data_IF_228094911068
#
_entry.id   IF_228094911068
#
_cell.length_a   1.000
_cell.length_b   1.000
_cell.length_c   1.000
_cell.angle_alpha   90.00
_cell.angle_beta   90.00
_cell.angle_gamma   90.00
#
_symmetry.space_group_name_H-M   'P 1'
#
loop_
_entity.id
_entity.type
_entity.pdbx_description
1 polymer ?
#
# COMPACT_ATOMS: atom_id res chain seq x y z
N UNK A 1 15.38 -0.24 -67.33
CA UNK A 1 15.07 0.24 -65.96
C UNK A 1 14.82 -0.59 -64.74
N UNK A 2 15.78 -0.32 -63.98
CA UNK A 2 15.68 -1.20 -62.37
C UNK A 2 14.96 -0.36 -61.91
N UNK A 3 13.90 -1.01 -61.17
CA UNK A 3 13.14 -0.35 -60.29
C UNK A 3 13.95 -1.29 -58.51
N UNK A 4 13.95 -0.07 -58.06
CA UNK A 4 15.05 -0.85 -57.04
C UNK A 4 13.72 -0.60 -55.79
N UNK A 5 13.39 -1.47 -55.43
CA UNK A 5 12.28 -1.88 -54.05
C UNK A 5 13.49 -1.37 -52.28
N UNK A 6 12.97 -0.31 -51.95
CA UNK A 6 13.50 -0.44 -50.64
C UNK A 6 12.91 -0.47 -49.66
N UNK A 7 12.92 -2.13 -48.57
CA UNK A 7 12.31 -2.57 -47.83
C UNK A 7 12.65 -1.40 -46.23
N UNK A 8 11.80 -0.73 -46.12
CA UNK A 8 11.81 -0.25 -44.53
C UNK A 8 11.71 -0.86 -43.63
N UNK A 9 12.40 -1.52 -43.21
CA UNK A 9 12.42 -2.18 -41.68
C UNK A 9 12.15 -1.57 -40.63
N UNK A 10 10.44 -1.51 -40.35
CA UNK A 10 10.01 -1.06 -39.52
C UNK A 10 10.57 -1.73 -38.30
N UNK A 11 11.25 -1.78 -37.48
CA UNK A 11 11.64 -2.10 -35.85
C UNK A 11 10.70 -1.69 -34.77
N UNK A 12 9.94 -2.52 -34.81
CA UNK A 12 8.65 -2.44 -33.86
C UNK A 12 9.86 -2.42 -32.03
N UNK A 13 10.11 -1.60 -31.70
CA UNK A 13 10.25 -1.47 -30.66
C UNK A 13 8.91 -1.96 -29.10
N UNK A 14 8.82 -3.26 -28.67
CA UNK A 14 8.28 -3.50 -27.71
C UNK A 14 8.43 -3.04 -26.50
N UNK A 15 8.27 -1.45 -25.76
CA UNK A 15 8.66 -1.26 -24.23
C UNK A 15 8.00 -2.13 -23.50
N UNK A 16 8.31 -3.43 -23.12
CA UNK A 16 7.80 -4.35 -21.83
C UNK A 16 7.77 -2.81 -20.59
N UNK A 17 6.69 -2.68 -20.50
CA UNK A 17 6.38 -2.01 -19.31
C UNK A 17 5.94 -3.03 -18.59
N UNK A 18 7.08 -2.77 -17.25
CA UNK A 18 6.64 -3.66 -16.26
C UNK A 18 5.67 -2.89 -15.53
N UNK A 19 4.64 -3.58 -15.32
CA UNK A 19 3.78 -3.40 -14.52
C UNK A 19 3.97 -3.34 -12.88
N UNK A 20 4.12 -1.91 -12.33
CA UNK A 20 4.43 -1.08 -11.17
C UNK A 20 3.47 -1.03 -10.56
N UNK A 21 3.70 -2.03 -9.18
CA UNK A 21 2.82 -1.57 -7.90
C UNK A 21 2.33 -0.83 -7.31
N UNK A 22 1.28 -0.69 -6.98
CA UNK A 22 0.47 0.42 -6.51
C UNK A 22 1.42 0.63 -5.34
N UNK A 23 1.76 2.03 -5.27
CA UNK A 23 2.09 2.41 -4.10
C UNK A 23 0.90 2.63 -2.46
N UNK A 24 0.21 1.86 -2.45
CA UNK A 24 -0.94 1.44 -2.07
C UNK A 24 -1.03 -0.38 -2.12
N UNK A 25 -1.16 -0.75 -1.15
CA UNK A 25 -1.28 -2.42 -0.86
C UNK A 25 -3.13 -2.47 -1.45
N UNK A 26 -3.22 -3.00 -2.75
CA UNK A 26 -4.54 -3.21 -3.00
C UNK A 26 -4.73 -4.52 -3.28
N UNK A 27 -5.66 -5.27 -2.34
CA UNK A 27 -6.36 -6.63 -2.75
C UNK A 27 -8.04 -6.70 -3.27
N UNK A 28 -8.16 -7.71 -3.67
CA UNK A 28 -9.29 -7.78 -4.15
C UNK A 28 -9.99 -6.19 -5.17
N UNK A 29 -9.35 -5.67 -5.32
CA UNK A 29 -9.89 -3.82 -5.80
C UNK A 29 -9.70 -2.98 -4.70
N UNK A 30 -9.48 -3.35 -3.43
CA UNK A 30 -9.39 -2.30 -2.75
C UNK A 30 -8.38 -2.03 -1.84
N UNK A 31 -7.85 -0.76 -0.80
CA UNK A 31 -6.93 -0.66 -0.10
C UNK A 31 -7.07 -1.70 1.08
N UNK A 32 -5.87 -2.28 1.21
CA UNK A 32 -6.02 -2.72 2.81
C UNK A 32 -7.32 -3.97 2.94
N UNK A 33 -7.37 -4.73 1.71
CA UNK A 33 -8.47 -5.65 1.79
C UNK A 33 -9.67 -5.23 2.24
N UNK A 34 -9.81 -4.19 2.20
CA UNK A 34 -11.37 -3.04 2.27
C UNK A 34 -11.75 -3.33 4.24
N UNK A 35 -10.13 -2.76 4.77
CA UNK A 35 -11.00 -2.58 5.88
C UNK A 35 -10.62 -1.17 5.93
N UNK A 36 -12.05 -0.56 7.28
CA UNK A 36 -11.38 0.91 7.18
C UNK A 36 -10.55 1.24 8.06
N UNK A 37 -9.56 2.10 7.54
CA UNK A 37 -8.42 2.53 8.27
C UNK A 37 -8.40 3.44 9.44
N UNK A 38 -9.72 3.65 9.66
CA UNK A 38 -9.83 5.14 10.98
C UNK A 38 -10.50 4.15 12.29
N UNK A 39 -10.97 2.76 11.60
CA UNK A 39 -11.44 1.77 12.82
C UNK A 39 -9.93 1.72 13.57
N UNK A 40 -8.92 1.33 13.46
CA UNK A 40 -7.87 0.83 13.60
C UNK A 40 -7.88 1.63 14.89
N UNK A 41 -8.05 3.11 14.71
CA UNK A 41 -7.28 4.57 15.65
C UNK A 41 -8.36 4.47 16.83
N UNK A 42 -9.86 5.00 16.25
CA UNK A 42 -10.63 5.26 16.72
C UNK A 42 -11.04 4.16 17.56
N UNK A 43 -11.20 2.74 16.91
CA UNK A 43 -12.12 1.35 18.01
C UNK A 43 -11.11 0.26 17.88
N UNK A 44 -9.84 0.52 18.35
CA UNK A 44 -8.10 -0.12 18.15
C UNK A 44 -8.46 -1.51 17.74
N UNK A 45 -9.27 -1.89 16.71
CA UNK A 45 -9.24 -3.11 16.02
C UNK A 45 -10.07 -3.33 14.20
N UNK A 46 -9.62 -4.30 13.58
CA UNK A 46 -9.58 -4.60 11.94
C UNK A 46 -11.77 -4.88 12.19
N UNK A 47 -12.39 -3.69 11.27
CA UNK A 47 -12.99 -3.67 11.18
C UNK A 47 -13.50 -3.49 9.10
N UNK A 48 -13.77 -4.29 9.33
CA UNK A 48 -14.62 -4.65 7.69
C UNK A 48 -15.58 -3.01 6.96
N UNK A 49 -14.85 -2.36 6.15
CA UNK A 49 -15.83 -1.32 5.40
C UNK A 49 -17.01 -1.77 4.51
N UNK A 50 -17.75 -1.15 4.50
CA UNK A 50 -19.12 -1.37 3.23
C UNK A 50 -18.51 -0.78 1.82
N UNK A 51 -18.83 -1.82 0.77
CA UNK A 51 -18.58 -0.84 -0.96
C UNK A 51 -19.42 -0.22 -0.64
N UNK A 52 -20.30 0.44 -0.03
CA UNK A 52 -21.55 1.74 -0.41
C UNK A 52 -20.34 2.85 0.41
N UNK A 53 -19.49 2.82 1.42
CA UNK A 53 -18.99 3.88 1.92
C UNK A 53 -17.51 3.44 1.56
N UNK A 54 -17.23 4.24 0.03
CA UNK A 54 -15.93 4.23 -0.49
C UNK A 54 -15.47 5.71 -0.68
N UNK A 55 -14.32 6.10 -0.62
CA UNK A 55 -13.26 7.11 -1.00
C UNK A 55 -12.23 6.78 -1.69
N UNK A 56 -12.21 7.50 -3.19
CA UNK A 56 -10.62 7.21 -4.02
C UNK A 56 -9.55 8.24 -3.29
N UNK A 57 -9.05 7.31 -3.23
CA UNK A 57 -7.78 8.02 -2.61
C UNK A 57 -6.20 7.78 -2.76
N UNK A 58 -5.11 8.29 -3.10
CA UNK A 58 -3.60 7.95 -3.35
C UNK A 58 -3.86 6.32 -4.57
N UNK A 59 -4.60 6.75 -5.47
CA UNK A 59 -5.03 5.80 -6.72
C UNK A 59 -5.53 4.64 -6.14
N UNK A 60 -6.28 4.42 -5.15
CA UNK A 60 -6.94 3.20 -4.25
C UNK A 60 -8.20 3.71 -3.98
N UNK A 61 -8.95 2.33 -4.02
CA UNK A 61 -10.03 2.54 -3.32
C UNK A 61 -10.48 1.84 -1.53
N UNK A 62 -10.38 2.90 -0.84
CA UNK A 62 -10.27 2.97 0.50
C UNK A 62 -12.19 2.52 0.94
N UNK A 63 -12.74 1.66 1.56
CA UNK A 63 -13.53 1.45 2.31
C UNK A 63 -13.64 1.61 3.87
N UNK A 64 -15.12 2.10 4.39
CA UNK A 64 -15.36 2.78 5.99
C UNK A 64 -16.65 2.12 6.29
N UNK A 65 -16.49 2.05 7.59
CA UNK A 65 -17.70 1.15 8.10
C UNK A 65 -19.11 1.80 8.78
N UNK A 66 -18.65 3.44 8.52
CA UNK A 66 -19.51 4.55 8.49
C UNK A 66 -19.02 5.90 8.19
N UNK A 67 -20.08 6.35 7.75
CA UNK A 67 -20.17 8.15 6.91
C UNK A 67 -19.15 8.44 7.83
N UNK A 68 -19.00 8.54 8.91
CA UNK A 68 -18.26 9.47 10.41
C UNK A 68 -16.80 9.24 9.64
N UNK A 69 -16.66 7.74 9.57
CA UNK A 69 -15.06 7.45 9.50
C UNK A 69 -14.41 7.86 8.33
N UNK A 70 -15.50 7.88 7.12
CA UNK A 70 -15.17 8.08 5.91
C UNK A 70 -14.87 9.74 5.80
N UNK A 71 -15.63 10.18 6.41
CA UNK A 71 -15.52 11.90 6.49
C UNK A 71 -14.27 12.19 7.42
N UNK A 72 -13.76 11.43 8.27
CA UNK A 72 -12.88 11.79 9.25
C UNK A 72 -11.30 11.59 7.99
N UNK A 73 -11.74 10.40 7.56
CA UNK A 73 -10.46 9.93 6.43
C UNK A 73 -10.26 11.19 5.22
N UNK A 74 -11.34 11.58 4.58
CA UNK A 74 -11.40 12.60 3.60
C UNK A 74 -10.56 14.42 3.79
N UNK A 75 -10.96 14.05 5.36
CA UNK A 75 -10.31 15.51 6.11
C UNK A 75 -9.15 15.28 6.47
N UNK A 76 -8.41 14.43 6.80
CA UNK A 76 -6.83 13.95 6.80
C UNK A 76 -6.52 12.47 6.58
N UNK A 77 -6.43 12.07 4.94
CA UNK A 77 -5.96 10.83 4.72
C UNK A 77 -4.95 10.39 5.04
N UNK A 78 -3.85 11.68 5.11
CA UNK A 78 -2.48 10.82 5.51
C UNK A 78 -2.15 10.26 6.82
N UNK A 79 -3.31 10.98 7.95
CA UNK A 79 -3.17 10.59 8.96
C UNK A 79 -3.72 9.25 9.55
N UNK A 80 -4.55 8.92 8.35
CA UNK A 80 -5.48 7.45 8.94
C UNK A 80 -4.56 6.41 8.12
N UNK A 81 -4.05 6.85 6.91
CA UNK A 81 -3.32 5.67 6.00
C UNK A 81 -2.48 5.28 6.62
N UNK A 82 -2.31 3.98 6.26
CA UNK A 82 -0.96 2.81 7.30
C UNK A 82 -0.07 3.69 6.68
N UNK A 83 1.22 3.46 7.22
CA UNK A 83 2.54 3.58 6.45
C UNK A 83 3.08 2.61 5.68
N UNK A 84 3.78 3.46 4.36
CA UNK A 84 4.02 2.20 3.46
C UNK A 84 3.05 1.71 2.73
N UNK A 85 1.94 2.61 2.25
CA UNK A 85 1.30 2.08 1.52
C UNK A 85 0.27 0.96 1.79
N UNK A 86 0.43 0.34 3.52
CA UNK A 86 -0.44 -0.66 4.12
C UNK A 86 0.19 -1.89 3.66
N UNK A 87 1.80 -2.34 3.23
CA UNK A 87 2.67 -2.85 2.73
C UNK A 87 3.50 -3.15 4.01
N UNK A 88 3.91 -4.66 4.21
CA UNK A 88 4.54 -5.18 5.06
C UNK A 88 5.70 -4.24 6.09
N UNK A 89 5.64 -3.83 7.19
CA UNK A 89 6.88 -2.51 7.62
C UNK A 89 8.19 -3.46 7.51
N UNK A 90 7.86 -4.72 7.84
CA UNK A 90 9.75 -5.30 8.05
C UNK A 90 10.21 -5.61 6.47
N UNK A 91 8.72 -5.80 5.64
CA UNK A 91 9.43 -5.87 4.19
C UNK A 91 9.94 -4.89 3.37
N UNK A 92 9.57 -3.57 3.72
CA UNK A 92 10.03 -2.33 3.31
C UNK A 92 11.29 -1.85 4.17
N UNK A 93 11.56 -2.01 5.44
CA UNK A 93 12.43 -1.95 6.21
C UNK A 93 13.87 -3.21 5.43
N UNK A 94 13.35 -3.99 4.71
CA UNK A 94 14.36 -4.91 3.93
C UNK A 94 14.45 -4.79 2.41
N UNK A 95 13.93 -3.86 1.63
CA UNK A 95 13.80 -2.60 0.38
C UNK A 95 12.93 -3.42 -0.25
N UNK A 96 11.66 -4.25 0.09
CA UNK A 96 10.48 -4.83 -0.88
C UNK A 96 9.42 -4.67 -0.30
N UNK A 97 8.22 -4.70 -1.17
CA UNK A 97 7.10 -4.94 -1.08
C UNK A 97 6.51 -5.93 -0.93
N UNK A 98 5.76 -6.60 0.38
CA UNK A 98 5.17 -7.52 0.95
C UNK A 98 3.89 -6.88 1.26
N UNK A 99 2.53 -8.06 0.88
CA UNK A 99 1.23 -8.47 1.16
C UNK A 99 1.43 -7.83 2.35
N UNK A 100 -0.08 -7.58 3.35
CA UNK A 100 -0.16 -7.62 4.82
C UNK A 100 -1.48 -8.48 5.05
N UNK A 101 -1.26 -8.88 6.15
CA UNK A 101 -2.71 -9.10 6.90
C UNK A 101 -3.35 -8.08 7.94
N UNK A 102 -4.82 -7.90 7.75
CA UNK A 102 -4.81 -7.25 8.68
C UNK A 102 -5.38 -6.97 10.05
N UNK A 103 -5.07 -8.17 10.62
CA UNK A 103 -4.82 -8.72 12.01
C UNK A 103 -3.25 -8.59 12.52
N UNK A 104 -2.64 -7.53 11.65
CA UNK A 104 -1.02 -7.39 11.94
C UNK A 104 -1.18 -5.95 12.66
N UNK A 105 -2.48 -5.30 12.43
CA UNK A 105 -1.72 -3.90 12.40
C UNK A 105 -1.35 -3.54 14.09
N UNK A 106 -0.51 -2.38 13.96
CA UNK A 106 -0.18 -1.85 14.81
C UNK A 106 -0.32 -0.59 14.71
N UNK A 107 -0.52 0.49 15.83
CA UNK A 107 0.11 1.75 16.41
C UNK A 107 1.33 2.52 17.36
N UNK A 108 2.34 2.92 16.32
CA UNK A 108 3.44 3.30 17.30
C UNK A 108 2.81 5.30 16.75
N UNK A 109 3.38 5.56 17.67
CA UNK A 109 3.19 7.69 17.56
C UNK A 109 2.51 8.07 16.76
N UNK A 110 0.95 7.44 16.88
CA UNK A 110 -0.44 7.70 16.03
C UNK A 110 0.07 7.46 14.64
N UNK A 111 0.89 6.82 14.13
CA UNK A 111 0.99 5.52 12.52
C UNK A 111 0.82 4.22 12.75
N UNK A 112 -0.06 3.89 11.58
CA UNK A 112 -0.68 2.85 11.68
C UNK A 112 0.42 1.80 10.70
N UNK A 113 0.63 0.56 10.96
CA UNK A 113 1.72 -0.55 10.55
C UNK A 113 0.58 -1.52 10.54
N UNK A 114 1.18 -2.52 9.16
CA UNK A 114 1.03 -4.05 9.18
C UNK A 114 2.19 -4.71 8.75
N UNK A 115 1.95 -5.90 8.54
CA UNK A 115 3.31 -7.02 8.77
C UNK A 115 2.36 -7.81 8.11
N UNK A 116 3.38 -9.27 7.40
CA UNK A 116 3.25 -9.69 6.45
C UNK A 116 2.12 -11.47 6.98
N UNK A 117 2.37 -11.09 8.27
CA UNK A 117 1.52 -12.37 9.12
C UNK A 117 1.74 -11.98 10.75
N UNK A 118 1.88 -12.99 11.69
CA UNK A 118 2.00 -12.81 12.89
C UNK A 118 2.84 -12.89 13.42
N UNK A 119 4.00 -13.87 12.65
CA UNK A 119 5.75 -14.28 12.69
C UNK A 119 6.66 -12.92 12.17
N UNK A 120 6.09 -12.63 11.20
CA UNK A 120 6.49 -11.32 11.01
C UNK A 120 6.16 -9.84 11.68
N UNK A 121 5.43 -10.00 12.37
CA UNK A 121 5.11 -9.02 13.26
C UNK A 121 5.86 -9.09 14.80
N UNK A 122 6.17 -10.26 15.39
CA UNK A 122 6.80 -10.46 16.09
C UNK A 122 8.34 -10.30 16.07
N UNK A 123 8.62 -10.66 14.99
CA UNK A 123 10.31 -10.36 14.75
C UNK A 123 10.78 -8.55 14.40
N UNK A 124 9.38 -7.85 14.04
CA UNK A 124 9.50 -6.61 13.47
C UNK A 124 9.16 -5.99 15.20
N UNK A 125 8.81 -6.71 16.15
CA UNK A 125 8.16 -5.81 16.95
C UNK A 125 9.55 -5.84 17.71
N UNK A 126 10.23 -6.63 18.37
CA UNK A 126 11.76 -6.60 18.81
C UNK A 126 12.52 -6.10 18.28
N UNK A 127 12.87 -5.51 17.37
CA UNK A 127 13.61 -4.11 17.04
C UNK A 127 12.90 -3.25 16.01
N UNK A 128 11.39 -2.75 16.36
CA UNK A 128 10.43 -1.56 15.99
C UNK A 128 11.42 -0.42 15.82
N UNK A 129 12.02 0.02 16.89
CA UNK A 129 12.44 1.47 16.61
C UNK A 129 13.26 1.62 15.13
N UNK A 130 14.17 0.85 15.12
CA UNK A 130 15.07 0.91 14.21
C UNK A 130 14.72 0.54 12.65
N UNK A 131 13.82 -0.62 12.70
CA UNK A 131 13.16 -1.13 11.73
C UNK A 131 12.16 -0.26 11.08
N UNK A 132 11.53 0.29 11.75
CA UNK A 132 10.67 1.87 11.27
C UNK A 132 11.87 2.93 10.44
N UNK A 133 12.88 3.17 11.31
CA UNK A 133 13.91 4.21 10.74
C UNK A 133 14.40 3.67 9.51
N UNK A 134 14.59 1.95 9.44
CA UNK A 134 15.34 1.66 8.47
C UNK A 134 14.15 1.77 7.10
N UNK A 135 12.89 1.85 7.66
CA UNK A 135 11.91 1.49 6.54
C UNK A 135 11.54 2.74 5.85
N UNK A 136 11.54 3.59 6.73
CA UNK A 136 11.58 5.19 6.06
C UNK A 136 12.49 5.27 5.25
N UNK A 137 13.74 5.01 5.57
CA UNK A 137 14.88 5.09 4.16
C UNK A 137 15.10 4.33 3.18
N UNK A 138 14.25 3.70 3.40
CA UNK A 138 14.09 2.42 1.90
C UNK A 138 12.41 2.63 1.38
N UNK A 139 11.37 3.36 1.83
CA UNK A 139 10.34 3.75 1.04
C UNK A 139 10.55 4.62 0.00
N UNK A 140 10.96 5.68 -0.19
CA UNK A 140 11.30 6.45 -1.49
C UNK A 140 11.69 5.49 -2.66
N UNK A 141 12.27 4.47 -2.46
CA UNK A 141 12.80 3.63 -3.40
C UNK A 141 11.95 2.78 -3.36
N UNK A 142 11.63 2.40 -2.32
CA UNK A 142 10.64 0.70 -2.29
C UNK A 142 9.06 1.23 -2.90
N UNK A 143 8.80 2.53 -2.92
CA UNK A 143 7.26 2.75 -3.34
C UNK A 143 7.42 2.95 -4.94
N UNK A 144 8.12 3.06 -5.50
CA UNK A 144 8.18 3.40 -6.81
C UNK A 144 8.54 1.46 -7.80
N UNK A 145 8.51 0.73 -7.04
CA UNK A 145 8.97 -0.59 -7.27
C UNK A 145 7.58 -1.19 -8.01
#
# INVERSE_FOLDING_TARGET
MKRTLIIAALSIFTLSASAQKSEVFISGGKAIKGYDPVAFFKQSKAVKGADSLSYQWNNATWLFASTEDMNAFKAAPEKYAPQYGGYCAYGTAEGHKAPTQTDTWTIVNDKLYFNYNSKVKEIWTKDQPNLIIKADQQWPAVKVQ
#
